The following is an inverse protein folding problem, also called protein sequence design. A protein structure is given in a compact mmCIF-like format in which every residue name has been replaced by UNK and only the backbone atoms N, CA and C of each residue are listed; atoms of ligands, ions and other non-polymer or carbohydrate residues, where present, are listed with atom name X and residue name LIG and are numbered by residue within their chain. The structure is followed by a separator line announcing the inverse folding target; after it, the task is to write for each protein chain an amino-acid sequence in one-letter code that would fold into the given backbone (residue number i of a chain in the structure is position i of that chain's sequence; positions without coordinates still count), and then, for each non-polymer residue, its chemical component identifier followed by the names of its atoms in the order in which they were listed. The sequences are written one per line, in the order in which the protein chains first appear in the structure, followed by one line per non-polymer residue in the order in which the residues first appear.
data_IF_047658208141
#
_entry.id   IF_047658208141
#
_cell.length_a   1.000
_cell.length_b   1.000
_cell.length_c   1.000
_cell.angle_alpha   90.00
_cell.angle_beta   90.00
_cell.angle_gamma   90.00
#
_symmetry.space_group_name_H-M   'P 1'
#
loop_
_entity.id
_entity.type
_entity.pdbx_description
1 polymer ?
#
# COMPACT_ATOMS: atom_id res chain seq x y z
N UNK A 1 -16.79 16.97 15.22
CA UNK A 1 -17.36 16.28 14.35
C UNK A 1 -16.43 16.12 13.10
N UNK A 2 -16.92 16.78 11.87
CA UNK A 2 -16.47 16.76 10.57
C UNK A 2 -15.04 17.51 10.83
N UNK A 3 -14.89 18.58 11.75
CA UNK A 3 -13.31 18.53 11.83
C UNK A 3 -12.62 18.13 12.22
N UNK A 4 -12.82 17.48 13.41
CA UNK A 4 -11.96 16.80 14.25
C UNK A 4 -11.62 15.39 12.82
N UNK A 5 -12.56 14.49 11.91
CA UNK A 5 -12.29 13.84 11.09
C UNK A 5 -11.55 14.26 9.65
N UNK A 6 -11.91 15.52 9.48
CA UNK A 6 -10.73 16.37 7.93
C UNK A 6 -8.83 17.10 8.86
N UNK A 7 -9.40 16.93 9.97
CA UNK A 7 -7.57 17.01 10.27
C UNK A 7 -7.00 15.37 11.14
N UNK A 8 -7.89 14.68 11.24
CA UNK A 8 -7.74 13.08 11.38
C UNK A 8 -7.36 12.37 9.78
N UNK A 9 -7.69 12.74 9.03
CA UNK A 9 -7.49 11.97 7.72
C UNK A 9 -6.48 12.78 6.72
N UNK A 10 -5.92 14.22 6.77
CA UNK A 10 -5.23 15.34 6.32
C UNK A 10 -4.04 14.26 6.22
N UNK A 11 -3.15 13.84 6.82
CA UNK A 11 -2.00 13.22 6.75
C UNK A 11 -2.19 12.25 5.52
N UNK A 12 -3.08 11.33 5.63
CA UNK A 12 -3.39 10.35 4.23
C UNK A 12 -3.88 10.84 3.12
N UNK A 13 -4.56 11.94 3.10
CA UNK A 13 -4.92 13.02 1.97
C UNK A 13 -4.03 13.66 1.15
N UNK A 14 -2.95 14.16 2.33
CA UNK A 14 -1.61 14.95 1.32
C UNK A 14 -0.39 13.95 1.09
N UNK A 15 -0.53 12.70 1.72
CA UNK A 15 0.26 11.68 1.14
C UNK A 15 -0.26 10.60 0.20
N UNK A 16 -1.34 10.58 -0.81
CA UNK A 16 -1.96 10.31 -1.22
C UNK A 16 -1.15 10.53 -2.89
N UNK A 17 -1.02 10.04 -3.75
CA UNK A 17 0.12 10.09 -4.75
C UNK A 17 -1.11 11.05 -5.60
N UNK A 18 -0.63 12.22 -6.71
CA UNK A 18 -1.80 12.44 -7.16
C UNK A 18 -2.51 13.48 -6.71
N UNK A 19 -2.33 13.70 -5.40
CA UNK A 19 -3.24 14.62 -4.52
C UNK A 19 -2.96 15.97 -5.06
N UNK A 20 -3.79 17.08 -5.13
CA UNK A 20 -3.65 18.29 -5.73
C UNK A 20 -3.27 18.15 -7.21
N UNK A 21 -3.79 17.04 -8.11
CA UNK A 21 -3.00 17.18 -9.27
C UNK A 21 -3.63 18.22 -10.41
N UNK A 22 -3.11 18.70 -11.10
CA UNK A 22 -4.11 19.83 -12.36
C UNK A 22 -3.90 19.27 -13.71
N UNK A 23 -4.98 18.94 -14.59
CA UNK A 23 -4.42 18.46 -15.64
C UNK A 23 -5.24 19.48 -16.93
N UNK A 24 -4.69 19.64 -17.98
CA UNK A 24 -5.15 20.96 -18.91
C UNK A 24 -6.66 20.65 -19.64
N UNK A 25 -7.36 21.30 -19.35
CA UNK A 25 -8.88 21.25 -20.11
C UNK A 25 -9.04 22.17 -21.14
N UNK A 26 -9.86 21.88 -22.15
CA UNK A 26 -10.40 23.08 -23.39
C UNK A 26 -10.89 24.49 -22.78
N UNK A 27 -11.06 24.68 -21.43
CA UNK A 27 -11.48 25.63 -20.04
C UNK A 27 -10.31 25.95 -19.14
N UNK A 28 -9.04 26.02 -19.78
CA UNK A 28 -7.66 26.21 -18.72
C UNK A 28 -7.60 24.56 -17.74
N UNK A 29 -6.49 25.31 -16.86
CA UNK A 29 -6.18 24.01 -15.70
C UNK A 29 -6.88 23.93 -14.88
N UNK A 30 -7.28 22.62 -15.17
CA UNK A 30 -8.51 22.52 -13.70
C UNK A 30 -7.73 21.71 -13.05
N UNK A 31 -8.32 21.00 -11.28
CA UNK A 31 -8.23 20.35 -10.19
C UNK A 31 -8.72 18.96 -10.71
N UNK A 32 -8.19 17.62 -10.82
CA UNK A 32 -8.52 16.30 -10.96
C UNK A 32 -9.06 15.78 -9.91
N UNK A 33 -10.63 16.12 -9.71
CA UNK A 33 -11.17 15.08 -8.79
C UNK A 33 -11.27 13.92 -9.16
N UNK A 34 -10.70 12.76 -8.20
CA UNK A 34 -10.59 11.46 -8.17
C UNK A 34 -12.01 11.07 -7.56
N UNK A 35 -13.00 10.57 -8.23
CA UNK A 35 -14.11 9.87 -7.16
C UNK A 35 -14.22 8.69 -7.71
N UNK A 36 -13.33 7.89 -7.70
CA UNK A 36 -13.10 6.67 -8.08
C UNK A 36 -12.67 5.72 -7.24
N UNK A 37 -12.78 5.95 -6.27
CA UNK A 37 -12.10 5.17 -5.41
C UNK A 37 -12.37 3.92 -4.82
N UNK A 38 -13.70 3.83 -5.04
CA UNK A 38 -14.22 2.32 -4.99
C UNK A 38 -13.78 1.04 -6.00
N UNK A 39 -13.53 1.67 -7.12
CA UNK A 39 -12.94 1.03 -8.12
C UNK A 39 -11.12 0.46 -8.41
N UNK A 40 -10.73 1.67 -7.31
CA UNK A 40 -9.40 1.53 -7.55
C UNK A 40 -8.74 2.34 -6.51
N UNK A 41 -7.61 2.34 -5.61
CA UNK A 41 -6.73 3.18 -4.77
C UNK A 41 -6.17 4.08 -5.53
N UNK A 42 -5.41 4.98 -5.31
CA UNK A 42 -4.55 5.49 -5.29
C UNK A 42 -2.84 5.46 -4.85
N UNK A 43 -2.11 5.24 -5.33
CA UNK A 43 -0.94 5.00 -4.53
C UNK A 43 -0.62 6.22 -3.49
N UNK A 44 -0.19 5.29 -2.25
CA UNK A 44 0.16 5.84 -0.56
C UNK A 44 1.56 6.13 -0.67
N UNK A 45 1.97 7.57 -0.73
CA UNK A 45 3.66 7.80 -0.67
C UNK A 45 4.30 6.71 0.33
N UNK A 46 4.17 6.74 1.36
CA UNK A 46 4.71 6.04 2.41
C UNK A 46 4.66 4.48 2.31
N UNK A 47 3.90 3.73 1.02
CA UNK A 47 4.06 2.29 1.19
C UNK A 47 5.46 2.39 -0.03
N UNK A 48 4.77 2.85 -1.01
CA UNK A 48 5.61 3.19 -2.29
C UNK A 48 7.12 3.44 -1.95
N UNK A 49 7.47 3.92 -0.96
CA UNK A 49 8.85 4.61 -0.34
C UNK A 49 9.15 3.38 0.55
N UNK A 50 8.14 2.86 1.34
CA UNK A 50 9.12 1.53 1.96
C UNK A 50 9.36 0.08 0.70
N UNK A 51 8.41 -0.15 0.03
CA UNK A 51 8.22 -0.93 -0.85
C UNK A 51 9.61 -0.70 -1.84
N UNK A 52 10.10 0.00 -2.79
CA UNK A 52 11.23 0.76 -3.20
C UNK A 52 12.39 0.67 -2.48
N UNK A 53 12.80 1.21 -1.24
CA UNK A 53 13.72 1.93 -0.28
C UNK A 53 14.08 0.92 0.92
N UNK A 54 13.21 0.37 1.29
CA UNK A 54 13.14 -0.78 2.38
C UNK A 54 12.94 -1.90 2.14
N UNK A 55 12.57 -2.60 1.12
CA UNK A 55 12.39 -3.49 0.85
C UNK A 55 13.03 -4.53 -0.27
N UNK A 56 12.71 -3.19 -1.66
CA UNK A 56 13.33 -3.27 -3.08
C UNK A 56 15.12 -3.99 -2.45
N UNK A 57 15.93 -3.16 -1.98
CA UNK A 57 17.16 -3.11 -2.01
C UNK A 57 17.50 -4.86 -1.66
N UNK A 58 16.34 -5.89 -1.09
CA UNK A 58 16.85 -6.94 -0.32
C UNK A 58 16.13 -8.00 -1.28
N UNK A 59 15.87 -7.71 -2.34
CA UNK A 59 14.88 -7.96 -3.14
C UNK A 59 15.33 -9.82 -3.55
N UNK A 60 14.61 -10.66 -2.87
CA UNK A 60 15.28 -12.36 -3.24
C UNK A 60 13.85 -13.14 -3.50
N UNK A 61 14.36 -14.48 -4.08
CA UNK A 61 13.05 -15.28 -3.60
C UNK A 61 12.76 -15.81 -2.77
N UNK A 62 11.94 -16.08 -1.95
CA UNK A 62 10.95 -16.43 -0.90
C UNK A 62 10.60 -17.84 -0.20
N UNK A 63 11.65 -18.57 -0.99
CA UNK A 63 11.68 -19.93 -0.91
C UNK A 63 13.29 -20.57 -0.58
N UNK A 64 14.27 -20.05 -0.17
CA UNK A 64 15.84 -20.26 0.48
C UNK A 64 16.30 -19.05 1.44
N UNK A 65 16.98 -19.76 2.27
CA UNK A 65 17.33 -19.01 3.33
C UNK A 65 18.74 -18.77 3.62
N UNK A 66 19.42 -19.44 1.79
CA UNK A 66 20.73 -19.62 1.38
C UNK A 66 21.74 -18.70 1.95
N UNK A 67 21.00 -17.03 1.84
CA UNK A 67 21.66 -15.86 1.39
C UNK A 67 20.30 -15.13 2.64
N UNK A 68 21.10 -13.64 3.31
CA UNK A 68 20.63 -12.83 3.92
C UNK A 68 19.56 -12.14 3.51
N UNK A 69 19.45 -11.96 1.54
CA UNK A 69 18.52 -11.67 1.22
C UNK A 69 17.25 -12.52 1.43
N UNK A 70 17.68 -13.57 0.66
CA UNK A 70 16.59 -14.75 0.53
C UNK A 70 15.83 -15.05 2.70
N UNK A 71 16.88 -14.81 3.74
CA UNK A 71 16.03 -14.62 4.52
C UNK A 71 15.56 -13.65 5.10
N UNK A 72 16.03 -12.72 4.47
CA UNK A 72 15.20 -11.41 5.31
C UNK A 72 13.97 -11.52 4.29
N UNK A 73 13.51 -11.54 3.57
CA UNK A 73 12.05 -11.77 2.26
C UNK A 73 11.65 -12.61 3.08
N UNK A 74 11.78 -13.56 3.15
CA UNK A 74 11.51 -14.95 3.57
C UNK A 74 11.10 -14.66 5.02
N UNK A 75 11.21 -13.91 6.15
CA UNK A 75 10.87 -13.76 7.47
C UNK A 75 9.70 -12.69 6.89
N UNK A 76 10.03 -11.41 6.65
CA UNK A 76 9.27 -9.92 5.93
C UNK A 76 7.76 -11.00 5.73
N UNK A 77 7.39 -12.01 4.69
CA UNK A 77 6.53 -12.40 3.44
C UNK A 77 5.72 -13.33 4.87
N UNK A 78 6.30 -13.78 5.83
CA UNK A 78 5.65 -14.34 7.07
C UNK A 78 5.08 -13.76 7.99
N UNK A 79 5.46 -12.54 8.09
CA UNK A 79 5.40 -11.63 9.28
C UNK A 79 3.97 -11.19 8.59
N UNK A 80 4.33 -10.61 6.99
CA UNK A 80 3.32 -10.06 6.43
C UNK A 80 1.75 -10.96 6.58
N UNK A 81 2.12 -12.30 6.62
CA UNK A 81 0.42 -13.19 7.09
C UNK A 81 0.06 -13.44 8.20
N UNK A 82 1.14 -13.23 8.79
CA UNK A 82 0.39 -12.67 10.33
C UNK A 82 -0.18 -11.76 10.42
N UNK A 83 0.37 -10.46 10.04
CA UNK A 83 -0.53 -9.27 10.31
C UNK A 83 -1.68 -8.98 9.43
N UNK A 84 -1.65 -9.84 8.28
CA UNK A 84 -3.02 -10.26 7.45
C UNK A 84 -4.18 -10.84 8.40
N UNK A 85 -3.71 -12.18 8.99
CA UNK A 85 -4.60 -12.74 9.60
C UNK A 85 -5.37 -12.41 10.80
N UNK A 86 -4.26 -11.52 11.66
CA UNK A 86 -4.67 -10.53 12.79
C UNK A 86 -5.76 -9.78 11.90
N UNK A 87 -5.44 -8.99 11.14
CA UNK A 87 -6.54 -7.73 10.44
C UNK A 87 -7.95 -8.57 10.20
N UNK A 88 -7.85 -9.84 9.57
CA UNK A 88 -9.32 -9.88 9.14
C UNK A 88 -9.42 -11.05 10.17
N UNK A 89 -9.27 -11.10 11.75
CA UNK A 89 -9.49 -12.31 12.14
C UNK A 89 -9.16 -13.79 12.40
N UNK A 90 -8.62 -14.10 11.34
CA UNK A 90 -8.40 -15.25 10.86
C UNK A 90 -7.48 -16.42 11.96
N UNK A 91 -8.04 -17.60 12.30
CA UNK A 91 -7.66 -18.38 13.26
C UNK A 91 -6.85 -19.14 12.73
N UNK A 92 -6.00 -20.26 13.66
CA UNK A 92 -4.87 -20.84 13.51
C UNK A 92 -4.98 -21.84 12.72
N UNK A 93 -5.89 -21.98 12.07
CA UNK A 93 -6.34 -23.49 11.09
C UNK A 93 -6.48 -22.84 9.46
N UNK A 94 -6.80 -21.46 9.88
CA UNK A 94 -6.67 -20.77 8.66
C UNK A 94 -5.77 -20.24 7.90
N UNK A 95 -5.97 -20.04 6.47
CA UNK A 95 -4.67 -20.22 5.11
C UNK A 95 -4.98 -18.88 4.67
N UNK A 96 -4.12 -18.10 4.10
CA UNK A 96 -3.74 -17.08 3.47
C UNK A 96 -3.59 -17.58 1.84
N UNK A 97 -4.52 -17.50 1.30
CA UNK A 97 -4.01 -18.25 -0.28
C UNK A 97 -4.03 -16.77 -1.09
N UNK A 98 -2.80 -16.03 -1.01
CA UNK A 98 -2.90 -14.73 -2.00
C UNK A 98 -2.54 -15.24 -3.56
N UNK A 99 -3.30 -13.95 -3.94
CA UNK A 99 -4.16 -14.59 -5.72
C UNK A 99 -4.32 -13.15 -6.26
N UNK A 100 -4.22 -13.19 -7.31
CA UNK A 100 -4.01 -11.97 -8.34
C UNK A 100 -2.99 -10.60 -8.14
N UNK A 101 -3.49 -9.68 -7.81
CA UNK A 101 -2.79 -8.71 -7.93
C UNK A 101 -4.18 -7.56 -7.83
N UNK A 102 -3.90 -6.78 -6.57
CA UNK A 102 -4.89 -5.41 -6.64
C UNK A 102 -4.29 -4.16 -7.19
N UNK A 103 -5.35 -3.41 -7.18
CA UNK A 103 -4.54 -2.35 -7.84
C UNK A 103 -4.33 -1.51 -6.40
#
# INVERSE_FOLDING_TARGET
MSYELEHWFRPFRENTIGNEMLFETPYGLKKLIYADWIASGRLYRPIEERIANVFGPWVANTHTETSETGTMMTKAYHHAHHLIKKHVNAGPNDVIITTGFGM
#
